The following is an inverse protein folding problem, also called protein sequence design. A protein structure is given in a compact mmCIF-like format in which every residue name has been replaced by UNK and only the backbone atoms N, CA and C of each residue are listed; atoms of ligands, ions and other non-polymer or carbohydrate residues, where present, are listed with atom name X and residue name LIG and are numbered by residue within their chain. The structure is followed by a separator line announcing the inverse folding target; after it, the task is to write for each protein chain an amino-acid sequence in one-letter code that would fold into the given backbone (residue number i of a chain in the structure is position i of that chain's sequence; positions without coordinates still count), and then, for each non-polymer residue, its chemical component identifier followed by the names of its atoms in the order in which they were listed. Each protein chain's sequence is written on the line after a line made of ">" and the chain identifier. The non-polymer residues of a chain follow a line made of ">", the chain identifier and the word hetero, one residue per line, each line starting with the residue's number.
data_IF_956809825264
#
_entry.id   IF_956809825264
#
_cell.length_a   1.000
_cell.length_b   1.000
_cell.length_c   1.000
_cell.angle_alpha   90.00
_cell.angle_beta   90.00
_cell.angle_gamma   90.00
#
_symmetry.space_group_name_H-M   'P 1'
#
loop_
_entity.id
_entity.type
_entity.pdbx_description
1 polymer ?
#
# COMPACT_ATOMS: atom_id res chain seq x y z
N UNK A 1 0.89 -1.07 25.19
CA UNK A 1 0.59 -1.02 23.62
C UNK A 1 1.67 -0.68 23.46
N UNK A 2 3.03 -1.79 22.87
CA UNK A 2 3.94 -1.46 21.93
C UNK A 2 3.83 -2.22 20.55
N UNK A 3 2.22 -1.35 19.38
CA UNK A 3 2.14 -1.91 18.39
C UNK A 3 3.51 -1.88 17.12
N UNK A 4 3.19 -3.00 16.44
CA UNK A 4 4.03 -2.79 15.14
C UNK A 4 3.28 -2.92 14.14
N UNK A 5 3.66 -2.82 12.69
CA UNK A 5 3.18 -2.92 11.36
C UNK A 5 3.61 -4.24 10.96
N UNK A 6 2.69 -5.15 10.12
CA UNK A 6 2.74 -5.96 9.40
C UNK A 6 2.81 -5.59 8.03
N UNK A 7 3.26 -5.33 6.97
CA UNK A 7 3.11 -4.76 5.65
C UNK A 7 3.20 -5.91 4.46
N UNK A 8 1.70 -6.41 4.12
CA UNK A 8 1.63 -7.74 3.38
C UNK A 8 1.65 -7.02 1.58
N UNK A 9 2.77 -7.56 0.70
CA UNK A 9 2.05 -7.53 -0.33
C UNK A 9 2.28 -8.38 -1.57
N UNK A 10 1.20 -9.58 -2.06
CA UNK A 10 1.26 -10.70 -2.55
C UNK A 10 1.72 -11.93 -1.49
N UNK A 11 3.14 -12.55 -2.35
CA UNK A 11 3.52 -12.97 -1.54
C UNK A 11 4.91 -12.51 -0.61
N UNK A 12 5.21 -11.45 -0.32
CA UNK A 12 6.25 -10.62 0.18
C UNK A 12 5.41 -9.97 1.11
N UNK A 13 6.17 -10.19 2.69
CA UNK A 13 6.02 -9.95 4.36
C UNK A 13 6.83 -9.19 4.75
N UNK A 14 7.13 -7.94 5.14
CA UNK A 14 7.71 -6.79 5.98
C UNK A 14 7.16 -6.86 7.29
N UNK A 15 7.51 -6.08 8.07
CA UNK A 15 7.20 -6.17 9.57
C UNK A 15 8.25 -4.62 9.97
N UNK A 16 7.62 -3.74 10.86
CA UNK A 16 8.21 -3.04 11.37
C UNK A 16 8.59 -3.17 12.98
N UNK A 17 9.54 -1.80 12.86
CA UNK A 17 10.26 -2.28 14.27
C UNK A 17 8.97 -1.80 15.31
N UNK A 18 9.02 -2.33 16.28
CA UNK A 18 7.62 -2.80 17.86
C UNK A 18 8.14 -1.25 18.21
N UNK A 19 6.59 -0.21 18.25
CA UNK A 19 6.72 1.45 19.04
C UNK A 19 6.69 1.20 20.18
N UNK A 20 7.44 0.96 20.82
CA UNK A 20 7.92 -0.05 22.69
C UNK A 20 6.84 1.47 23.53
N UNK A 21 6.60 1.51 24.24
CA UNK A 21 5.76 2.61 25.27
C UNK A 21 5.52 4.19 24.23
N UNK A 22 4.92 3.54 23.15
CA UNK A 22 4.36 5.00 22.29
C UNK A 22 2.89 4.61 22.52
N UNK A 23 1.79 4.03 22.79
CA UNK A 23 0.51 3.52 23.79
C UNK A 23 -0.15 3.80 22.22
N UNK A 24 -1.18 4.83 21.83
CA UNK A 24 -2.02 4.70 21.24
C UNK A 24 -1.91 5.59 19.90
N UNK A 25 -0.34 6.12 19.75
CA UNK A 25 -0.24 6.94 18.52
C UNK A 25 1.35 7.05 18.39
N UNK A 26 1.59 5.74 18.19
CA UNK A 26 2.89 5.63 17.21
C UNK A 26 3.37 6.14 16.40
N UNK A 27 4.63 6.33 16.07
CA UNK A 27 5.22 6.87 15.17
C UNK A 27 6.49 5.88 14.43
N UNK A 28 6.61 5.31 13.30
CA UNK A 28 7.09 4.51 12.41
C UNK A 28 8.35 5.19 12.07
N UNK A 29 7.93 6.21 11.28
CA UNK A 29 8.87 6.59 10.10
C UNK A 29 9.77 5.48 9.14
N UNK A 30 9.18 4.70 8.67
CA UNK A 30 10.09 3.34 8.26
C UNK A 30 9.62 3.42 6.81
N UNK A 31 10.51 3.20 5.57
CA UNK A 31 10.18 3.02 4.27
C UNK A 31 10.53 1.35 4.42
N UNK A 32 9.37 0.53 3.70
CA UNK A 32 9.06 -0.91 3.12
C UNK A 32 9.51 -0.71 1.64
N UNK A 33 9.97 -1.84 0.86
CA UNK A 33 10.41 -1.70 -0.19
C UNK A 33 9.89 -2.93 -0.80
N UNK A 34 9.03 -2.89 -2.14
CA UNK A 34 8.29 -4.19 -2.15
C UNK A 34 8.31 -4.32 -3.67
N UNK A 35 8.39 -5.70 -4.27
CA UNK A 35 8.64 -5.69 -6.05
C UNK A 35 7.20 -5.64 -6.87
N UNK A 36 6.62 -4.69 -7.33
CA UNK A 36 5.13 -4.75 -7.44
C UNK A 36 5.04 -4.53 -8.90
N UNK A 37 4.11 -5.89 -9.33
CA UNK A 37 3.41 -5.58 -10.88
C UNK A 37 2.08 -5.05 -11.00
N UNK A 38 1.41 -4.68 -11.82
CA UNK A 38 0.24 -4.04 -12.44
C UNK A 38 -0.84 -4.90 -11.71
N UNK A 39 -0.55 -6.04 -12.27
CA UNK A 39 -1.61 -7.21 -11.58
C UNK A 39 -1.95 -7.27 -9.98
N UNK A 40 -0.60 -6.24 -9.33
CA UNK A 40 -1.33 -6.27 -7.88
C UNK A 40 -2.27 -5.42 -7.21
N UNK A 41 -3.58 -5.49 -6.78
CA UNK A 41 -4.18 -4.38 -6.47
C UNK A 41 -4.27 -4.12 -5.15
N UNK A 42 -3.58 -4.36 -4.07
CA UNK A 42 -3.33 -3.65 -3.18
C UNK A 42 -2.27 -4.28 -2.61
N UNK A 43 -1.92 -3.48 -1.53
CA UNK A 43 -1.20 -3.49 -0.41
C UNK A 43 -2.12 -3.50 1.54
N UNK A 44 -1.96 -5.00 2.01
CA UNK A 44 -2.55 -5.22 3.12
C UNK A 44 -1.14 -4.94 4.57
N UNK A 45 -1.77 -4.06 5.12
CA UNK A 45 -1.29 -3.18 6.55
C UNK A 45 -2.13 -3.49 7.49
N UNK A 46 -1.42 -4.57 8.45
CA UNK A 46 -1.81 -5.13 9.61
C UNK A 46 -1.51 -4.55 11.07
N UNK A 47 -1.93 -3.97 11.42
CA UNK A 47 -1.26 -3.93 13.42
C UNK A 47 -1.34 -4.46 13.91
N UNK A 48 -0.77 -4.53 15.07
CA UNK A 48 -0.30 -5.93 16.02
C UNK A 48 -0.29 -5.24 17.22
N UNK A 49 0.07 -5.38 18.58
CA UNK A 49 0.45 -5.15 19.37
C UNK A 49 1.32 -6.70 19.98
N UNK A 50 2.62 -6.07 20.47
CA UNK A 50 3.58 -6.90 21.07
C UNK A 50 3.60 -6.45 21.88
N UNK A 51 3.19 -8.13 22.79
CA UNK A 51 3.02 -8.40 24.72
C UNK A 51 4.41 -9.03 24.62
N UNK A 52 5.33 -8.77 25.65
CA UNK A 52 6.17 -9.71 26.45
C UNK A 52 5.91 -11.25 26.80
N UNK A 53 4.63 -11.30 27.19
CA UNK A 53 3.93 -12.30 28.12
C UNK A 53 2.94 -13.01 27.68
N UNK A 54 2.34 -12.39 26.53
CA UNK A 54 0.89 -13.17 25.85
C UNK A 54 0.99 -13.24 24.64
N UNK A 55 0.18 -14.16 23.92
CA UNK A 55 0.36 -14.09 22.33
C UNK A 55 0.13 -12.27 21.80
N UNK A 56 0.67 -12.21 20.65
CA UNK A 56 0.45 -10.58 20.38
C UNK A 56 -1.28 -10.67 19.88
N UNK A 57 -1.59 -9.22 20.24
CA UNK A 57 -2.77 -8.72 20.05
C UNK A 57 -3.03 -8.39 18.79
N UNK A 58 -3.84 -8.73 17.62
CA UNK A 58 -4.11 -7.87 16.43
C UNK A 58 -5.59 -6.36 16.71
N UNK A 59 -4.69 -6.19 16.64
CA UNK A 59 -5.33 -4.32 16.45
C UNK A 59 -6.48 -3.85 15.66
N UNK A 60 -5.97 -4.59 14.18
CA UNK A 60 -6.56 -4.42 13.42
C UNK A 60 -5.69 -4.31 11.69
N UNK A 61 -6.62 -3.40 10.54
CA UNK A 61 -6.29 -3.47 9.04
C UNK A 61 -6.43 -2.64 8.35
N UNK A 62 -5.54 -2.54 7.29
CA UNK A 62 -6.21 -1.58 6.29
C UNK A 62 -5.67 -1.98 5.16
N UNK A 63 -6.35 -1.96 3.88
CA UNK A 63 -6.27 -2.19 2.90
C UNK A 63 -5.87 -1.28 1.79
N UNK A 64 -4.81 -1.04 0.77
CA UNK A 64 -4.70 0.87 0.77
C UNK A 64 -4.38 0.15 -0.97
N UNK A 65 -5.02 0.84 -1.78
CA UNK A 65 -4.99 0.67 -3.25
C UNK A 65 -4.03 0.72 -3.86
N UNK A 66 -2.93 -0.22 -4.70
CA UNK A 66 -1.84 -0.08 -5.67
C UNK A 66 -2.39 0.83 -6.86
N UNK A 67 -3.09 0.76 -7.11
CA UNK A 67 -3.67 1.34 -8.85
C UNK A 67 -3.40 3.21 -8.86
N UNK A 68 -3.81 3.71 -8.08
CA UNK A 68 -3.31 5.01 -8.04
C UNK A 68 -1.49 5.58 -7.94
N UNK A 69 -0.84 4.87 -7.40
CA UNK A 69 0.17 5.00 -7.42
C UNK A 69 1.20 4.07 -8.64
N UNK A 70 0.62 3.33 -9.25
CA UNK A 70 0.60 3.02 -10.66
C UNK A 70 0.52 4.01 -11.70
N UNK A 71 -0.24 4.58 -11.34
CA UNK A 71 -0.81 6.05 -12.21
C UNK A 71 -0.22 7.22 -12.33
N UNK A 72 -0.14 7.46 -10.87
CA UNK A 72 0.78 8.57 -10.49
C UNK A 72 2.56 9.11 -10.30
N UNK A 73 2.30 7.56 -10.08
CA UNK A 73 3.94 7.34 -9.72
C UNK A 73 4.71 7.66 -8.22
N UNK A 74 4.08 8.29 -7.87
CA UNK A 74 3.90 8.65 -6.58
C UNK A 74 2.74 9.40 -5.90
N UNK A 75 2.38 9.25 -4.79
CA UNK A 75 0.83 9.40 -3.88
C UNK A 75 1.96 10.06 -2.22
N UNK A 76 1.48 11.39 -2.15
CA UNK A 76 1.62 11.80 -1.03
C UNK A 76 1.03 11.29 0.50
N UNK A 77 1.83 11.30 1.74
CA UNK A 77 0.95 10.77 3.03
C UNK A 77 -0.58 10.92 3.25
N UNK A 78 -1.00 9.52 3.04
CA UNK A 78 -2.19 9.35 3.25
C UNK A 78 -2.63 8.78 4.49
N UNK A 79 -4.43 9.24 4.74
CA UNK A 79 -4.96 8.39 5.49
C UNK A 79 -5.48 7.43 5.36
N UNK A 80 -5.54 5.99 6.24
CA UNK A 80 -6.46 4.80 5.56
C UNK A 80 -7.00 4.22 6.90
N UNK A 81 -8.02 3.86 6.76
CA UNK A 81 -8.93 3.32 8.01
C UNK A 81 -8.47 2.23 8.26
N UNK A 82 -8.04 1.94 9.65
CA UNK A 82 -8.20 0.72 10.18
C UNK A 82 -9.33 -0.20 10.57
N UNK A 83 -9.54 -1.03 10.39
CA UNK A 83 -10.61 -2.16 10.76
C UNK A 83 -10.12 -3.33 11.25
N UNK A 84 -11.11 -3.88 12.07
CA UNK A 84 -10.86 -5.24 13.28
C UNK A 84 -12.45 -5.88 12.66
N UNK A 85 -12.78 -6.68 12.10
CA UNK A 85 -13.62 -7.45 12.23
C UNK A 85 -15.39 -6.65 12.17
N UNK A 86 -15.10 -5.49 10.73
CA UNK A 86 -15.60 -4.74 10.54
C UNK A 86 -15.97 -3.68 11.34
N UNK A 87 -15.22 -3.15 12.17
CA UNK A 87 -15.49 -2.40 13.69
C UNK A 87 -14.32 -1.13 13.04
N UNK A 88 -14.21 -0.01 12.78
CA UNK A 88 -13.06 0.91 13.17
C UNK A 88 -11.96 1.29 14.14
N UNK A 89 -11.15 1.09 13.65
CA UNK A 89 -10.50 0.65 15.41
C UNK A 89 -8.74 1.80 15.21
N UNK A 90 -9.16 2.62 14.02
CA UNK A 90 -8.67 3.80 13.59
C UNK A 90 -7.88 4.18 12.37
N UNK A 91 -6.43 5.20 12.21
CA UNK A 91 -6.09 5.13 11.20
C UNK A 91 -4.44 5.46 11.32
N UNK A 92 -4.10 5.06 10.16
CA UNK A 92 -2.96 5.04 9.94
C UNK A 92 -2.39 6.02 8.71
N UNK A 93 -1.26 6.60 8.57
CA UNK A 93 -1.03 7.54 7.54
C UNK A 93 0.07 6.68 6.64
N UNK A 94 0.12 6.80 5.44
CA UNK A 94 1.32 5.62 4.33
C UNK A 94 0.84 6.65 3.21
N UNK A 95 2.85 6.86 3.05
CA UNK A 95 3.20 7.39 2.03
C UNK A 95 3.48 6.45 0.80
N UNK A 96 3.12 6.50 0.02
CA UNK A 96 3.79 5.30 -1.76
C UNK A 96 4.15 6.14 -2.76
N UNK A 97 5.09 5.44 -2.74
CA UNK A 97 5.79 5.90 -4.50
C UNK A 97 5.94 4.20 -5.04
N UNK A 98 6.00 4.59 -6.42
CA UNK A 98 6.09 3.21 -7.34
C UNK A 98 7.41 4.00 -8.09
N UNK A 99 8.37 3.16 -8.59
CA UNK A 99 9.22 3.30 -9.38
C UNK A 99 9.22 1.98 -10.57
N UNK A 100 8.38 2.40 -11.74
CA UNK A 100 8.83 1.55 -12.40
C UNK A 100 10.19 0.83 -13.12
N UNK A 101 10.01 -0.44 -13.05
CA UNK A 101 11.67 -1.39 -13.93
C UNK A 101 10.82 -1.51 -14.74
N UNK A 102 11.29 -1.22 -16.23
CA UNK A 102 11.11 -1.43 -17.32
C UNK A 102 11.66 -3.00 -17.68
N UNK A 103 10.97 -3.88 -17.32
CA UNK A 103 10.94 -5.04 -17.54
C UNK A 103 10.62 -5.80 -19.13
N UNK A 104 11.28 -6.69 -20.20
CA UNK A 104 10.49 -6.66 -21.03
C UNK A 104 10.60 -8.68 -20.74
N UNK A 105 9.68 -8.82 -20.73
CA UNK A 105 9.03 -10.75 -20.40
C UNK A 105 9.14 -11.07 -22.15
N UNK A 106 9.94 -11.91 -22.35
CA UNK A 106 9.90 -12.97 -23.57
C UNK A 106 8.50 -13.92 -23.13
N UNK A 107 7.52 -13.90 -23.94
CA UNK A 107 6.38 -14.82 -23.44
C UNK A 107 5.79 -15.88 -24.02
N UNK A 108 6.11 -15.85 -25.57
CA UNK A 108 6.55 -16.92 -26.49
C UNK A 108 7.35 -16.87 -27.54
N UNK A 109 7.93 -18.18 -27.59
CA UNK A 109 9.07 -18.21 -29.05
C UNK A 109 8.36 -19.18 -29.95
N UNK A 110 8.26 -19.06 -31.30
CA UNK A 110 7.51 -19.51 -32.38
C UNK A 110 8.20 -19.85 -33.47
N UNK A 111 8.98 -20.61 -34.11
CA UNK A 111 9.61 -21.26 -35.08
C UNK A 111 9.06 -21.34 -36.51
N UNK A 112 9.30 -21.04 -37.25
CA UNK A 112 8.45 -20.97 -38.66
C UNK A 112 9.12 -20.83 -39.78
N UNK A 113 8.66 -21.31 -40.93
CA UNK A 113 10.14 -21.71 -42.06
C UNK A 113 10.98 -20.47 -42.75
N UNK A 114 10.33 -19.06 -42.35
CA UNK A 114 11.16 -17.55 -42.19
C UNK A 114 11.58 -17.54 -41.25
N UNK A 115 11.80 -18.20 -40.19
CA UNK A 115 13.00 -17.79 -38.94
C UNK A 115 12.08 -18.09 -37.83
N UNK A 116 12.81 -17.62 -36.79
CA UNK A 116 12.35 -17.80 -35.21
C UNK A 116 11.78 -16.13 -34.82
N UNK A 117 10.18 -16.37 -34.44
CA UNK A 117 9.45 -14.91 -33.97
C UNK A 117 9.63 -14.93 -32.62
N UNK A 118 9.99 -14.04 -31.75
CA UNK A 118 9.82 -13.70 -30.49
C UNK A 118 8.36 -13.13 -30.25
N UNK A 119 8.00 -13.28 -29.13
CA UNK A 119 6.62 -12.48 -28.41
C UNK A 119 6.60 -11.93 -27.14
N UNK A 120 7.09 -10.82 -26.97
CA UNK A 120 7.62 -9.93 -25.63
C UNK A 120 6.23 -9.48 -25.52
N UNK A 121 6.08 -9.45 -24.05
CA UNK A 121 5.01 -9.08 -23.40
C UNK A 121 5.36 -7.88 -22.38
N UNK A 122 5.02 -6.34 -22.34
CA UNK A 122 5.66 -5.62 -21.18
C UNK A 122 4.53 -5.56 -20.26
N UNK A 123 4.82 -5.68 -19.04
CA UNK A 123 4.49 -5.86 -17.48
C UNK A 123 5.00 -5.25 -16.97
N UNK A 124 4.10 -4.06 -15.89
CA UNK A 124 4.58 -2.98 -15.38
C UNK A 124 5.38 -3.17 -14.00
N UNK A 125 6.31 -4.28 -14.26
CA UNK A 125 6.90 -4.52 -12.59
C UNK A 125 7.72 -3.20 -12.51
N UNK A 126 7.89 -3.20 -10.77
CA UNK A 126 8.41 -1.62 -10.19
C UNK A 126 8.49 -2.17 -8.57
N UNK A 127 9.44 -1.36 -8.53
CA UNK A 127 9.53 -1.19 -6.60
C UNK A 127 8.79 -0.33 -6.60
N UNK A 128 7.92 -0.40 -5.21
CA UNK A 128 6.81 0.05 -4.20
C UNK A 128 7.49 0.59 -3.28
N UNK A 129 7.40 1.54 -2.59
CA UNK A 129 8.40 2.27 -1.53
C UNK A 129 7.00 2.25 -0.30
N UNK A 130 6.36 1.95 0.22
CA UNK A 130 5.66 2.29 1.48
C UNK A 130 6.09 2.71 2.25
N UNK A 131 5.61 4.20 2.51
CA UNK A 131 6.10 4.72 4.07
C UNK A 131 5.09 4.68 5.21
N UNK A 132 5.28 4.15 6.03
CA UNK A 132 4.68 4.38 7.25
C UNK A 132 4.96 5.47 8.12
N UNK A 133 4.04 6.22 8.55
CA UNK A 133 4.69 7.30 9.54
C UNK A 133 3.89 7.20 10.74
N UNK A 134 3.01 7.42 10.93
CA UNK A 134 1.97 7.24 12.06
C UNK A 134 0.94 6.91 12.06
N UNK A 135 -0.16 6.14 13.12
CA UNK A 135 -1.16 5.47 13.55
C UNK A 135 -1.68 6.16 14.48
N UNK A 136 -2.90 6.57 14.62
CA UNK A 136 -3.84 6.55 15.74
C UNK A 136 -5.15 5.20 15.67
N UNK A 137 -4.84 4.78 16.69
CA UNK A 137 -5.24 3.69 17.38
C UNK A 137 -6.72 4.53 18.41
N UNK A 138 -7.70 4.37 17.89
CA UNK A 138 -8.98 4.66 18.67
C UNK A 138 -9.60 3.12 19.14
N UNK A 139 -9.60 3.00 20.62
CA UNK A 139 -10.19 2.23 21.28
C UNK A 139 -11.78 2.57 21.39
N UNK A 140 -12.65 2.62 20.36
CA UNK A 140 -13.93 1.91 20.53
C UNK A 140 -14.60 3.42 21.20
N UNK A 141 -14.99 4.75 20.33
CA UNK A 141 -15.96 5.23 20.05
C UNK A 141 -16.11 5.69 18.76
N UNK A 142 -17.39 5.27 18.01
CA UNK A 142 -17.53 5.22 16.47
C UNK A 142 -17.88 7.04 16.43
N UNK A 143 -16.59 7.85 15.59
CA UNK A 143 -17.16 8.78 14.93
C UNK A 143 -17.91 8.79 13.97
N UNK A 144 -19.25 8.95 13.69
CA UNK A 144 -20.09 9.10 13.01
C UNK A 144 -20.02 10.87 12.63
N UNK A 145 -18.88 10.39 11.68
CA UNK A 145 -18.33 11.46 10.71
C UNK A 145 -17.72 10.80 9.48
N UNK A 146 -18.72 11.40 8.41
CA UNK A 146 -18.07 11.17 7.45
C UNK A 146 -17.32 11.72 6.84
N UNK A 147 -15.71 12.07 6.42
CA UNK A 147 -15.50 13.18 6.17
C UNK A 147 -16.05 13.82 5.20
N UNK A 148 -16.62 14.99 5.76
CA UNK A 148 -17.18 16.15 4.81
C UNK A 148 -16.06 16.16 3.61
N UNK A 149 -16.38 16.16 2.35
CA UNK A 149 -16.07 16.50 0.75
C UNK A 149 -15.84 18.15 1.09
N UNK A 150 -14.63 18.17 1.46
CA UNK A 150 -14.28 19.19 0.96
C UNK A 150 -13.77 19.63 -0.52
N UNK A 151 -15.17 20.23 -0.85
CA UNK A 151 -15.04 20.59 -2.62
C UNK A 151 -13.62 21.01 -2.85
N UNK A 152 -12.93 20.55 -3.32
CA UNK A 152 -11.51 20.77 -4.07
C UNK A 152 -11.44 20.24 -5.62
N UNK A 153 -12.71 21.35 -6.70
CA UNK A 153 -11.72 21.44 -7.94
C UNK A 153 -12.09 20.52 -8.68
N UNK A 154 -13.02 19.84 -9.63
CA UNK A 154 -12.94 19.92 -10.88
C UNK A 154 -11.30 19.65 -11.41
N UNK A 155 -10.14 18.85 -11.56
CA UNK A 155 -9.18 19.16 -12.89
C UNK A 155 -9.87 18.38 -14.13
N UNK A 156 -10.19 19.42 -14.58
CA UNK A 156 -10.62 18.94 -16.31
C UNK A 156 -9.65 18.00 -16.81
N UNK A 157 -10.06 16.96 -17.06
CA UNK A 157 -8.96 16.08 -18.49
C UNK A 157 -9.36 16.68 -19.55
N UNK A 158 -8.07 17.91 -19.73
CA UNK A 158 -7.35 17.94 -21.06
C UNK A 158 -7.42 16.50 -21.82
N UNK A 159 -7.51 16.26 -22.85
CA UNK A 159 -7.74 15.59 -23.88
C UNK A 159 -6.65 16.06 -25.14
N UNK A 160 -5.43 15.42 -25.18
CA UNK A 160 -4.65 16.22 -26.06
C UNK A 160 -4.55 15.08 -27.18
N UNK A 161 -5.30 15.73 -28.25
CA UNK A 161 -5.79 15.41 -29.49
C UNK A 161 -4.14 15.53 -30.04
N UNK A 162 -3.51 14.66 -30.55
CA UNK A 162 -2.49 14.65 -31.39
C UNK A 162 -2.66 14.67 -32.74
N UNK A 163 -3.01 15.52 -33.78
CA UNK A 163 -2.82 15.63 -34.91
C UNK A 163 -1.91 16.06 -35.57
#
# INVERSE_FOLDING_TARGET
>A
MDPYVILTCRTQEQKSSVAKGAGSEPEWNETFVFTVSDDVPQLNVKIMDSDAFSADDFVGEANIPLEPVFLEGSLPPAVHRVVKEEKYCGEIKVALTFTPAAVKTLTSVSCNIDGVVAIVSEHLVGVCDANVLDTRISSGNSPSSQPRERGGGLQQLELIACY
#
